data_IF_201781789190
#
_entry.id   IF_201781789190
#
_cell.length_a   1.000
_cell.length_b   1.000
_cell.length_c   1.000
_cell.angle_alpha   90.00
_cell.angle_beta   90.00
_cell.angle_gamma   90.00
#
_symmetry.space_group_name_H-M   'P 1'
#
loop_
_entity.id
_entity.type
_entity.pdbx_description
1 polymer ?
#
# COMPACT_ATOMS: atom_id res chain seq x y z
N UNK A 1 27.38 -56.42 52.49
CA UNK A 1 25.97 -56.27 52.77
C UNK A 1 26.13 -54.79 52.41
N UNK A 2 25.11 -54.57 50.75
CA UNK A 2 25.14 -53.32 50.07
C UNK A 2 23.45 -52.63 50.48
N UNK A 3 23.06 -51.40 50.55
CA UNK A 3 22.57 -51.13 50.48
C UNK A 3 21.51 -50.60 49.27
N UNK A 4 20.54 -51.06 48.27
CA UNK A 4 19.70 -50.97 47.36
C UNK A 4 19.31 -49.20 46.82
N UNK A 5 19.76 -48.49 45.99
CA UNK A 5 19.62 -47.60 45.79
C UNK A 5 18.46 -47.78 44.39
N UNK A 6 17.47 -47.62 44.86
CA UNK A 6 16.13 -47.74 44.16
C UNK A 6 15.78 -46.58 42.91
N UNK A 7 16.03 -46.86 41.80
CA UNK A 7 16.02 -45.58 40.65
C UNK A 7 14.93 -45.32 40.59
N UNK A 8 13.97 -43.60 40.76
CA UNK A 8 12.64 -43.47 40.25
C UNK A 8 13.04 -42.95 38.83
N UNK A 9 12.50 -43.72 38.38
CA UNK A 9 11.69 -43.35 36.73
C UNK A 9 10.85 -41.67 36.77
N UNK A 10 11.59 -40.97 36.57
CA UNK A 10 10.52 -39.83 35.93
C UNK A 10 9.95 -39.67 34.43
N UNK A 11 8.47 -39.48 34.18
CA UNK A 11 8.03 -39.81 33.00
C UNK A 11 8.00 -38.24 32.04
N UNK A 12 8.60 -38.48 31.06
CA UNK A 12 9.10 -37.33 30.27
C UNK A 12 7.65 -36.76 29.71
N UNK A 13 7.61 -35.99 30.34
CA UNK A 13 6.67 -35.27 29.43
C UNK A 13 6.25 -34.91 28.02
N UNK A 14 5.88 -34.66 27.30
CA UNK A 14 5.86 -34.63 25.87
C UNK A 14 5.25 -32.66 25.85
N UNK A 15 5.89 -31.94 25.93
CA UNK A 15 5.78 -30.01 26.33
C UNK A 15 5.16 -29.99 24.15
N UNK A 16 4.03 -30.04 24.35
CA UNK A 16 3.75 -29.27 22.90
C UNK A 16 4.14 -27.74 23.12
N UNK A 17 4.01 -27.36 21.72
CA UNK A 17 4.84 -25.57 21.38
C UNK A 17 3.95 -24.96 22.38
N UNK A 18 4.06 -24.57 23.66
CA UNK A 18 2.90 -23.33 23.91
C UNK A 18 3.12 -22.36 22.60
N UNK A 19 1.25 -22.04 22.41
CA UNK A 19 1.31 -20.80 21.90
C UNK A 19 1.34 -19.42 22.61
N UNK A 20 2.44 -18.37 22.16
CA UNK A 20 2.80 -17.60 22.90
C UNK A 20 1.85 -16.93 22.19
N UNK A 21 0.36 -16.61 23.47
CA UNK A 21 -0.06 -15.51 23.08
C UNK A 21 0.44 -13.78 22.84
N UNK A 22 0.66 -13.24 21.77
CA UNK A 22 1.20 -12.02 21.51
C UNK A 22 0.67 -10.90 22.45
N UNK A 23 0.84 -11.19 23.87
CA UNK A 23 0.32 -9.54 24.17
C UNK A 23 0.66 -8.70 23.46
N UNK A 24 -0.33 -7.98 23.05
CA UNK A 24 -0.69 -6.93 22.46
C UNK A 24 -0.71 -5.77 23.12
N UNK A 25 0.24 -4.86 23.60
CA UNK A 25 0.12 -3.67 24.33
C UNK A 25 -0.40 -2.71 22.98
N UNK A 26 -1.71 -2.60 23.14
CA UNK A 26 -2.49 -1.68 22.81
C UNK A 26 -2.24 -0.19 23.17
N UNK A 27 -1.17 0.76 23.15
CA UNK A 27 -1.07 1.78 24.07
C UNK A 27 -2.57 2.76 23.79
N UNK A 28 -3.59 2.66 24.30
CA UNK A 28 -4.78 3.18 23.83
C UNK A 28 -4.68 4.27 24.98
N UNK A 29 -3.69 5.32 24.92
CA UNK A 29 -3.85 6.57 25.24
C UNK A 29 -5.11 7.13 24.42
N UNK A 30 -6.88 6.78 24.77
CA UNK A 30 -8.18 6.60 24.42
C UNK A 30 -7.63 8.77 25.28
N UNK A 31 -7.66 9.52 24.93
CA UNK A 31 -7.97 10.74 25.20
C UNK A 31 -9.57 10.58 26.14
N UNK A 32 -9.63 10.77 27.61
CA UNK A 32 -10.78 10.41 27.84
C UNK A 32 -11.52 12.00 27.33
N UNK A 33 -12.62 11.02 26.56
CA UNK A 33 -13.57 11.80 25.94
C UNK A 33 -14.09 12.93 27.17
N UNK A 34 -13.42 14.00 27.58
CA UNK A 34 -14.66 15.36 27.53
C UNK A 34 -15.75 15.34 26.58
N UNK A 35 -17.02 15.28 26.85
CA UNK A 35 -17.96 15.27 25.70
C UNK A 35 -17.90 16.43 25.15
N UNK A 36 -17.33 16.73 23.99
CA UNK A 36 -17.25 17.60 23.28
C UNK A 36 -17.53 16.88 21.54
N UNK A 37 -18.74 16.66 21.59
CA UNK A 37 -18.59 16.21 20.24
C UNK A 37 -18.54 17.26 18.94
N UNK A 38 -17.25 17.06 18.68
CA UNK A 38 -16.69 18.14 17.80
C UNK A 38 -17.32 18.04 16.25
N UNK A 39 -18.43 19.04 15.87
CA UNK A 39 -18.53 18.59 14.80
C UNK A 39 -17.61 19.12 13.22
N UNK A 40 -18.20 18.64 12.16
CA UNK A 40 -16.85 19.17 11.22
C UNK A 40 -16.97 20.20 10.86
N UNK A 41 -18.35 21.38 11.14
CA UNK A 41 -18.23 22.68 11.06
C UNK A 41 -17.62 23.34 12.23
N UNK A 42 -17.15 22.66 13.73
CA UNK A 42 -16.89 23.43 14.78
C UNK A 42 -15.15 23.49 14.52
N UNK A 43 -14.66 22.37 13.93
CA UNK A 43 -13.22 22.43 13.69
C UNK A 43 -12.69 22.96 12.25
N UNK A 44 -13.76 23.21 11.08
CA UNK A 44 -13.09 23.87 9.63
C UNK A 44 -12.44 24.83 9.87
N UNK A 45 -12.48 25.88 10.66
CA UNK A 45 -11.84 27.23 10.90
C UNK A 45 -10.23 26.55 11.41
N UNK A 46 -9.76 25.17 11.66
CA UNK A 46 -8.85 24.73 12.21
C UNK A 46 -7.93 23.85 11.51
N UNK A 47 -9.05 23.71 10.14
CA UNK A 47 -8.58 22.66 8.76
C UNK A 47 -7.93 23.61 7.77
N UNK A 48 -6.59 22.80 7.63
CA UNK A 48 -6.18 23.25 6.01
C UNK A 48 -6.36 22.54 5.25
N UNK A 49 -5.96 23.36 4.00
CA UNK A 49 -6.47 22.22 2.47
C UNK A 49 -5.06 20.66 2.77
N UNK A 50 -3.84 20.45 3.72
CA UNK A 50 -3.15 19.82 3.43
C UNK A 50 -3.78 18.08 3.97
N UNK A 51 -5.19 18.81 5.43
CA UNK A 51 -5.33 18.29 6.40
C UNK A 51 -6.76 16.87 5.49
N UNK A 52 -7.24 17.79 4.86
CA UNK A 52 -7.94 17.15 3.75
C UNK A 52 -7.07 16.22 2.91
N UNK A 53 -6.01 16.19 2.51
CA UNK A 53 -5.10 15.20 1.21
C UNK A 53 -5.04 14.39 2.65
N UNK A 54 -4.56 14.52 3.84
CA UNK A 54 -4.55 13.78 4.51
C UNK A 54 -5.41 12.42 4.96
N UNK A 55 -6.80 12.90 4.98
CA UNK A 55 -7.82 12.16 5.12
C UNK A 55 -8.46 11.67 3.92
N UNK A 56 -7.73 12.31 2.54
CA UNK A 56 -8.30 10.95 1.42
C UNK A 56 -7.26 10.21 1.18
N UNK A 57 -6.16 10.47 1.64
CA UNK A 57 -5.04 9.67 1.78
C UNK A 57 -4.87 8.15 2.47
N UNK A 58 -5.87 8.75 3.70
CA UNK A 58 -5.97 7.47 4.48
C UNK A 58 -7.08 6.62 4.02
N UNK A 59 -8.01 7.45 3.41
CA UNK A 59 -9.43 6.84 3.12
C UNK A 59 -8.57 5.84 1.80
N UNK A 60 -8.26 6.67 1.10
CA UNK A 60 -7.82 5.37 -0.01
C UNK A 60 -6.96 4.41 0.25
N UNK A 61 -5.73 4.21 1.17
CA UNK A 61 -4.71 3.85 0.92
C UNK A 61 -4.76 3.09 2.42
N UNK A 62 -6.18 3.35 3.27
CA UNK A 62 -5.95 2.85 4.56
C UNK A 62 -5.20 3.18 5.43
N UNK A 63 -3.62 3.15 5.46
CA UNK A 63 -3.25 3.21 6.63
C UNK A 63 -1.90 4.00 5.82
N UNK A 64 -0.95 5.03 6.73
CA UNK A 64 0.31 5.42 6.51
C UNK A 64 0.96 5.47 7.47
N UNK A 65 2.37 5.40 7.78
CA UNK A 65 3.60 5.59 8.68
C UNK A 65 3.49 7.24 8.82
N UNK A 66 4.29 7.46 9.62
CA UNK A 66 4.66 9.06 9.99
C UNK A 66 5.68 9.35 8.88
N UNK A 67 6.68 8.54 8.59
CA UNK A 67 7.37 8.73 7.24
C UNK A 67 7.20 9.11 6.18
N UNK A 68 5.79 8.08 5.61
CA UNK A 68 5.36 7.88 4.26
C UNK A 68 4.94 9.83 4.40
N UNK A 69 3.80 9.80 5.47
CA UNK A 69 3.07 11.36 5.48
C UNK A 69 3.96 12.28 5.34
N UNK A 70 4.73 12.22 5.68
CA UNK A 70 6.22 13.41 5.89
C UNK A 70 6.64 13.02 4.52
N UNK A 71 6.89 12.18 3.93
CA UNK A 71 7.78 12.27 2.38
C UNK A 71 6.85 12.84 1.58
N UNK A 72 5.23 12.56 1.53
CA UNK A 72 4.24 13.18 0.73
C UNK A 72 3.79 14.50 1.32
N UNK A 73 3.89 15.21 2.39
CA UNK A 73 3.25 16.41 2.38
C UNK A 73 4.19 17.31 3.27
N UNK A 74 5.25 16.58 3.86
CA UNK A 74 5.78 17.78 4.83
C UNK A 74 7.31 17.86 4.40
N UNK A 75 8.34 18.82 4.39
CA UNK A 75 9.31 18.94 4.43
C UNK A 75 10.19 18.88 5.78
N UNK A 76 9.61 18.61 6.50
CA UNK A 76 9.93 18.13 8.38
C UNK A 76 9.59 17.56 8.57
N UNK A 77 9.81 16.74 9.44
CA UNK A 77 9.09 15.37 10.20
C UNK A 77 8.78 15.71 11.62
N UNK A 78 9.21 16.68 12.07
CA UNK A 78 9.28 17.43 13.38
C UNK A 78 7.63 17.94 12.89
N UNK A 79 7.70 18.57 11.70
CA UNK A 79 6.20 19.96 11.77
C UNK A 79 5.15 18.63 11.24
N UNK A 80 5.73 17.51 10.39
CA UNK A 80 4.18 16.37 10.60
C UNK A 80 3.73 15.88 11.64
N UNK A 81 4.98 15.25 12.41
CA UNK A 81 4.50 14.67 13.95
C UNK A 81 3.71 15.66 14.63
N UNK A 82 4.00 16.83 14.79
CA UNK A 82 3.00 17.79 15.65
C UNK A 82 1.53 18.12 15.07
N UNK A 83 1.53 18.47 13.55
CA UNK A 83 0.31 18.41 12.83
C UNK A 83 -0.46 17.65 13.17
N UNK A 84 0.23 16.04 13.08
CA UNK A 84 -0.71 14.36 12.92
C UNK A 84 -1.24 14.47 14.54
N UNK A 85 -0.54 15.24 15.27
CA UNK A 85 -0.99 15.34 16.82
C UNK A 85 -2.29 15.89 17.17
N UNK A 86 -1.98 16.93 16.38
CA UNK A 86 -2.82 17.78 16.95
C UNK A 86 -4.43 17.76 16.08
N UNK A 87 -3.76 17.35 14.82
CA UNK A 87 -5.52 16.47 14.11
C UNK A 87 -5.97 15.03 15.24
N UNK A 88 -4.88 14.65 15.54
CA UNK A 88 -5.43 13.30 16.62
C UNK A 88 -6.64 14.01 17.81
N UNK A 89 -6.54 14.55 18.16
CA UNK A 89 -6.76 15.64 19.49
C UNK A 89 -8.03 15.85 19.32
N UNK A 90 -8.13 16.19 17.93
CA UNK A 90 -9.83 16.69 17.61
C UNK A 90 -11.30 15.39 16.92
N UNK A 91 -9.99 14.64 16.37
CA UNK A 91 -10.55 13.15 16.44
C UNK A 91 -10.67 12.73 14.46
N UNK A 92 -9.74 13.77 14.14
CA UNK A 92 -9.98 13.87 12.72
C UNK A 92 -8.87 12.84 11.98
N UNK A 93 -7.69 12.16 12.67
CA UNK A 93 -6.83 11.31 12.64
C UNK A 93 -6.53 10.63 13.72
N UNK A 94 -6.56 8.92 13.45
CA UNK A 94 -5.95 8.10 14.85
C UNK A 94 -5.15 7.35 14.21
N UNK A 95 -4.02 6.44 14.98
CA UNK A 95 -3.66 6.06 15.13
C UNK A 95 -3.15 4.57 15.81
N UNK A 96 -1.81 3.66 15.39
CA UNK A 96 -1.84 2.65 16.36
C UNK A 96 -0.19 2.32 16.44
N UNK A 97 0.19 1.69 16.89
CA UNK A 97 1.80 0.71 16.91
C UNK A 97 1.30 -0.38 16.90
N UNK A 98 2.09 -1.30 16.06
CA UNK A 98 1.94 -2.93 16.06
C UNK A 98 3.18 -3.04 16.75
N UNK A 99 3.61 -3.44 18.14
CA UNK A 99 4.61 -3.87 18.20
C UNK A 99 5.13 -4.90 18.03
N UNK A 100 6.39 -4.98 17.04
CA UNK A 100 7.09 -7.03 16.60
C UNK A 100 8.40 -6.81 17.23
N UNK A 101 8.77 -7.86 18.22
CA UNK A 101 10.08 -7.73 18.75
C UNK A 101 11.28 -8.62 17.06
N UNK A 102 11.97 -7.08 17.40
CA UNK A 102 13.27 -6.82 16.55
C UNK A 102 13.31 -6.33 15.36
N UNK A 103 12.03 -5.63 15.13
CA UNK A 103 11.75 -4.73 13.98
C UNK A 103 11.65 -3.69 14.04
N UNK A 104 11.53 -2.42 13.16
CA UNK A 104 10.72 -1.03 13.63
C UNK A 104 9.56 -1.02 13.61
N UNK A 105 9.23 -0.42 14.68
CA UNK A 105 7.59 -0.07 15.00
C UNK A 105 7.11 1.18 15.18
N UNK A 106 6.23 1.21 13.17
CA UNK A 106 6.19 2.42 12.75
C UNK A 106 4.86 2.97 13.55
N UNK A 107 4.95 4.14 14.07
CA UNK A 107 3.68 4.84 13.99
C UNK A 107 2.63 4.66 12.66
N UNK A 108 1.62 3.84 12.68
CA UNK A 108 0.56 4.03 11.85
C UNK A 108 -0.77 5.11 11.61
N UNK A 109 -1.25 5.81 10.67
CA UNK A 109 -1.64 6.76 10.69
C UNK A 109 -3.26 5.69 10.29
N UNK A 110 -4.36 6.48 10.89
CA UNK A 110 -5.27 5.91 10.11
C UNK A 110 -6.71 6.86 10.08
N UNK A 111 -7.88 7.05 9.36
CA UNK A 111 -9.06 7.94 9.66
C UNK A 111 -9.48 8.36 11.03
N UNK A 112 -9.76 9.03 11.52
CA UNK A 112 -10.23 9.56 12.64
C UNK A 112 -11.53 9.62 12.30
N UNK A 113 -12.79 9.73 13.08
CA UNK A 113 -14.33 9.73 13.34
C UNK A 113 -14.88 10.94 12.41
N UNK A 114 -13.92 12.44 12.37
CA UNK A 114 -14.22 13.41 11.51
C UNK A 114 -13.94 13.22 10.02
N UNK A 115 -12.79 12.88 9.74
CA UNK A 115 -12.18 12.71 8.52
C UNK A 115 -13.05 11.61 7.83
N UNK A 116 -13.19 10.35 8.75
CA UNK A 116 -14.06 9.30 8.18
C UNK A 116 -15.54 10.03 7.53
N UNK A 117 -15.76 10.39 8.35
CA UNK A 117 -17.67 11.50 8.10
C UNK A 117 -17.37 12.16 6.36
N UNK A 118 -15.99 13.16 7.17
CA UNK A 118 -15.79 14.20 5.82
C UNK A 118 -16.24 13.08 4.61
N UNK A 119 -15.29 12.10 4.38
CA UNK A 119 -14.57 11.20 2.81
C UNK A 119 -16.09 10.82 2.93
N UNK A 120 -16.62 9.90 3.63
CA UNK A 120 -18.07 9.50 3.58
C UNK A 120 -19.10 10.31 2.94
N UNK A 121 -19.26 11.72 3.07
CA UNK A 121 -20.04 12.66 3.38
C UNK A 121 -19.54 13.60 1.69
N UNK A 122 -18.45 13.21 1.07
CA UNK A 122 -17.81 14.04 -0.18
C UNK A 122 -17.77 12.61 -1.10
N UNK A 123 -18.12 11.20 -0.85
CA UNK A 123 -18.82 10.52 -1.54
C UNK A 123 -19.88 10.36 -2.02
N UNK A 124 -20.88 10.89 -1.17
CA UNK A 124 -22.01 10.86 -1.58
C UNK A 124 -22.51 9.71 -0.56
N UNK A 125 -21.89 9.06 0.51
CA UNK A 125 -22.25 7.92 1.25
C UNK A 125 -22.91 8.06 2.97
N UNK A 126 -22.81 7.64 3.39
CA UNK A 126 -23.76 7.54 4.86
C UNK A 126 -22.54 7.44 5.28
N UNK A 127 -22.43 8.41 6.43
CA UNK A 127 -21.14 8.59 7.08
C UNK A 127 -21.19 7.55 8.60
N UNK A 128 -19.86 6.73 8.79
CA UNK A 128 -20.11 5.86 9.43
C UNK A 128 -19.92 6.24 11.23
N UNK A 129 -20.42 5.33 11.63
CA UNK A 129 -20.87 5.37 13.49
C UNK A 129 -19.71 5.42 13.88
N UNK A 130 -19.21 5.31 15.59
CA UNK A 130 -18.18 5.35 15.83
C UNK A 130 -17.72 4.04 16.33
N UNK A 131 -18.18 3.02 16.30
CA UNK A 131 -18.16 1.72 16.81
C UNK A 131 -17.84 1.30 15.01
N UNK A 132 -18.38 1.29 14.36
CA UNK A 132 -18.22 0.59 12.70
C UNK A 132 -16.66 1.36 12.25
N UNK A 133 -16.60 2.62 12.59
CA UNK A 133 -15.39 3.23 12.42
C UNK A 133 -14.00 2.24 13.50
N UNK A 134 -14.33 2.08 14.49
CA UNK A 134 -13.36 1.35 15.27
C UNK A 134 -13.42 -0.30 14.71
N UNK A 135 -14.42 -1.23 14.69
CA UNK A 135 -14.13 -1.94 14.19
C UNK A 135 -13.58 -2.01 12.71
N UNK A 136 -13.82 -1.34 12.29
CA UNK A 136 -12.63 -1.02 10.79
C UNK A 136 -11.26 -0.99 11.01
N UNK A 137 -10.72 0.23 11.95
CA UNK A 137 -9.43 0.13 12.45
C UNK A 137 -8.78 -1.09 13.28
N UNK A 138 -10.06 -1.39 13.92
CA UNK A 138 -9.21 -2.93 14.54
C UNK A 138 -8.83 -3.70 13.94
N UNK A 139 -9.66 -4.19 12.48
CA UNK A 139 -9.52 -5.34 11.24
C UNK A 139 -7.93 -5.12 10.76
N UNK A 140 -7.89 -3.03 10.30
CA UNK A 140 -6.55 -2.79 10.16
C UNK A 140 -4.99 -3.64 11.28
N UNK A 141 -5.60 -2.69 12.14
CA UNK A 141 -4.81 -3.08 13.00
C UNK A 141 -4.10 -5.01 13.38
N UNK A 142 -4.94 -5.56 13.41
CA UNK A 142 -5.06 -6.99 13.32
C UNK A 142 -4.93 -7.80 12.01
N UNK A 143 -4.57 -6.95 10.64
CA UNK A 143 -4.21 -7.68 9.39
C UNK A 143 -2.55 -8.23 9.58
N UNK A 144 -2.70 -9.81 9.21
CA UNK A 144 -1.07 -10.17 8.40
C UNK A 144 -0.61 -9.68 7.64
N UNK A 145 -1.65 -8.97 6.60
CA UNK A 145 -0.77 -8.24 5.06
C UNK A 145 -0.53 -6.97 5.76
N UNK A 146 -0.68 -5.87 6.92
CA UNK A 146 -0.27 -4.57 7.34
C UNK A 146 1.03 -4.76 6.91
N UNK A 147 2.37 -5.27 6.92
CA UNK A 147 3.37 -5.04 6.31
C UNK A 147 3.40 -5.05 4.67
N UNK A 148 2.77 -5.77 4.34
CA UNK A 148 2.67 -5.85 2.64
C UNK A 148 1.94 -4.36 2.01
N UNK A 149 0.44 -3.99 2.87
CA UNK A 149 -0.01 -2.59 2.51
C UNK A 149 0.86 -1.80 2.63
N UNK A 150 1.93 -1.44 3.94
CA UNK A 150 2.88 -0.37 3.82
C UNK A 150 3.95 -0.60 2.49
N UNK A 151 4.49 -1.77 2.44
CA UNK A 151 5.33 -1.97 1.52
C UNK A 151 4.75 -1.19 0.15
N UNK A 152 3.41 -1.80 -0.08
CA UNK A 152 3.19 -1.17 -1.88
C UNK A 152 2.87 0.41 -1.67
N UNK A 153 2.29 0.91 -0.63
CA UNK A 153 2.16 2.28 -0.12
C UNK A 153 3.42 2.67 -0.41
N UNK A 154 4.81 2.55 0.21
CA UNK A 154 6.14 2.79 0.01
C UNK A 154 6.58 3.00 -1.61
N UNK A 155 5.76 2.01 -1.94
CA UNK A 155 6.45 2.01 -3.79
C UNK A 155 6.13 3.06 -4.40
N UNK A 156 4.66 3.40 -3.80
CA UNK A 156 4.31 4.83 -4.74
C UNK A 156 4.82 6.26 -3.99
N UNK A 157 4.96 6.05 -2.07
CA UNK A 157 5.60 7.24 -2.04
C UNK A 157 7.18 7.56 -2.08
N UNK A 158 7.29 6.33 -2.55
CA UNK A 158 9.06 7.15 -3.87
C UNK A 158 9.05 7.26 -4.78
N UNK A 159 7.87 6.91 -6.02
CA UNK A 159 7.06 7.93 -6.84
C UNK A 159 7.02 9.65 -7.07
N UNK A 160 6.60 9.64 -5.65
CA UNK A 160 6.02 10.89 -5.18
C UNK A 160 7.56 11.92 -5.16
N UNK A 161 8.07 11.24 -4.27
CA UNK A 161 9.53 11.67 -3.71
C UNK A 161 10.50 12.27 -4.77
N UNK A 162 10.60 11.06 -5.76
CA UNK A 162 11.05 11.09 -7.03
C UNK A 162 10.53 12.72 -7.97
N UNK A 163 8.96 12.32 -7.80
CA UNK A 163 8.53 14.01 -9.00
C UNK A 163 9.01 15.01 -7.93
N UNK A 164 9.27 15.18 -6.65
CA UNK A 164 9.92 16.51 -5.94
C UNK A 164 11.04 17.12 -6.78
N UNK A 165 12.03 16.21 -7.25
CA UNK A 165 13.35 16.38 -7.19
C UNK A 165 13.47 16.23 -8.96
N UNK A 166 12.41 16.29 -9.66
CA UNK A 166 12.55 15.88 -10.82
C UNK A 166 11.40 16.27 -12.02
N UNK A 167 11.29 17.83 -11.80
CA UNK A 167 10.55 18.51 -12.38
C UNK A 167 9.84 18.36 -13.80
N UNK A 168 8.97 18.17 -14.42
CA UNK A 168 8.31 17.49 -15.28
C UNK A 168 8.12 15.97 -14.98
N UNK A 169 8.07 15.58 -13.97
CA UNK A 169 7.48 14.03 -13.45
C UNK A 169 6.40 14.10 -12.51
N UNK A 170 5.90 13.17 -12.60
CA UNK A 170 4.69 13.71 -11.49
C UNK A 170 3.51 12.11 -11.58
N UNK A 171 3.03 11.42 -10.45
CA UNK A 171 2.29 10.59 -10.67
C UNK A 171 0.88 11.16 -10.53
N UNK A 172 -0.07 10.74 -11.83
CA UNK A 172 -1.42 11.51 -11.65
C UNK A 172 -2.06 10.40 -11.34
N UNK A 173 -2.13 9.20 -11.25
CA UNK A 173 -2.47 8.35 -10.36
C UNK A 173 -2.21 7.18 -9.29
N UNK A 174 -2.96 7.69 -8.43
CA UNK A 174 -2.24 6.38 -7.46
C UNK A 174 -3.76 5.75 -6.86
N UNK A 175 -3.78 4.62 -6.87
CA UNK A 175 -5.21 3.60 -6.24
C UNK A 175 -4.55 2.85 -5.41
N UNK A 176 -5.75 2.29 -4.71
CA UNK A 176 -5.29 1.12 -3.74
C UNK A 176 -6.09 -0.43 -4.75
N UNK A 177 -5.65 -1.07 -4.25
CA UNK A 177 -6.47 -2.49 -4.21
C UNK A 177 -7.47 -2.46 -4.46
N UNK A 178 -8.60 -2.09 -3.39
CA UNK A 178 -10.19 -1.51 -3.51
C UNK A 178 -10.16 -1.02 -4.93
N UNK A 179 -9.87 0.42 -4.99
CA UNK A 179 -10.07 1.00 -5.92
C UNK A 179 -9.71 0.40 -7.06
N UNK A 180 -8.46 0.16 -7.48
CA UNK A 180 -8.50 -0.65 -8.82
C UNK A 180 -9.07 -2.01 -9.25
N UNK A 181 -9.41 -2.80 -7.71
CA UNK A 181 -10.57 -3.62 -8.42
C UNK A 181 -12.12 -3.16 -9.08
N UNK A 182 -12.74 -2.26 -8.26
CA UNK A 182 -13.50 -1.80 -8.41
C UNK A 182 -13.74 -0.77 -10.03
N UNK A 183 -12.54 0.16 -10.41
CA UNK A 183 -12.82 0.85 -11.46
C UNK A 183 -12.58 -0.89 -12.75
N UNK A 184 -11.37 -1.43 -12.38
CA UNK A 184 -11.46 -2.73 -13.88
C UNK A 184 -12.65 -3.82 -13.65
N UNK A 185 -13.39 -3.36 -13.06
CA UNK A 185 -14.82 -4.17 -12.72
C UNK A 185 -14.31 -5.74 -12.33
N UNK A 186 -13.83 -5.63 -10.97
CA UNK A 186 -13.21 -6.62 -10.84
C UNK A 186 -12.67 -8.25 -10.87
N UNK A 187 -12.28 -7.76 -12.16
CA UNK A 187 -11.69 -8.68 -13.14
C UNK A 187 -10.28 -9.01 -12.30
N UNK A 188 -9.34 -8.08 -12.01
CA UNK A 188 -7.84 -7.74 -11.10
C UNK A 188 -7.74 -7.12 -9.64
N UNK A 189 -7.23 -7.84 -9.16
CA UNK A 189 -7.00 -7.65 -7.39
C UNK A 189 -5.03 -6.98 -7.43
N UNK A 190 -4.70 -5.80 -8.24
CA UNK A 190 -3.75 -5.72 -7.79
C UNK A 190 -3.14 -5.35 -6.54
N UNK A 191 -1.61 -4.80 -6.37
CA UNK A 191 -1.61 -3.90 -4.77
C UNK A 191 -1.52 -2.74 -4.99
N UNK A 192 -1.82 -2.52 -6.59
CA UNK A 192 -2.53 -0.65 -6.76
C UNK A 192 -2.01 -0.69 -8.16
N UNK A 193 -2.75 0.45 -8.66
CA UNK A 193 -2.18 1.31 -9.75
C UNK A 193 -2.01 2.75 -9.22
N UNK A 194 -1.29 2.79 -10.69
CA UNK A 194 -0.23 4.16 -10.91
C UNK A 194 -0.62 4.72 -12.46
N UNK A 195 -0.26 5.72 -12.72
CA UNK A 195 -0.18 6.66 -13.95
C UNK A 195 1.26 7.50 -13.49
N UNK A 196 2.03 7.33 -14.07
CA UNK A 196 3.19 8.14 -13.80
C UNK A 196 3.27 8.97 -15.33
N UNK A 197 3.40 10.03 -15.18
CA UNK A 197 3.73 11.34 -15.85
C UNK A 197 5.58 11.68 -15.73
N UNK A 198 5.97 11.70 -17.13
CA UNK A 198 7.31 12.02 -17.76
C UNK A 198 7.15 12.86 -19.04
N UNK A 199 7.07 14.60 -18.83
CA UNK A 199 7.13 15.18 -19.79
C UNK A 199 5.74 14.84 -20.68
N UNK A 200 5.81 14.24 -21.70
CA UNK A 200 4.44 14.00 -22.41
C UNK A 200 4.10 12.31 -22.11
N UNK A 201 5.31 11.58 -22.13
CA UNK A 201 4.70 10.40 -21.51
C UNK A 201 3.61 10.06 -20.05
N UNK A 202 3.13 9.20 -20.64
CA UNK A 202 1.93 8.56 -19.57
C UNK A 202 2.17 7.26 -19.30
N UNK A 203 2.31 6.34 -18.23
CA UNK A 203 2.81 5.15 -17.78
C UNK A 203 1.54 4.43 -16.96
N UNK A 204 0.80 3.96 -17.34
CA UNK A 204 -0.34 3.32 -16.70
C UNK A 204 0.41 2.36 -15.84
N UNK A 205 0.69 1.67 -15.63
CA UNK A 205 1.33 0.32 -14.76
C UNK A 205 0.22 -0.18 -13.74
N UNK A 206 0.07 -1.53 -13.26
CA UNK A 206 -0.62 -2.62 -12.32
C UNK A 206 0.91 -2.87 -11.44
N UNK A 207 0.33 -2.69 -9.60
CA UNK A 207 1.50 -3.33 -9.18
C UNK A 207 1.37 -4.64 -8.20
N UNK A 208 2.78 -5.68 -8.54
CA UNK A 208 2.20 -6.55 -7.93
C UNK A 208 3.60 -7.24 -6.36
N UNK A 209 3.35 -6.77 -5.60
CA UNK A 209 4.32 -7.05 -4.72
C UNK A 209 4.71 -8.02 -4.03
N UNK A 210 5.94 -8.95 -4.32
CA UNK A 210 5.94 -10.55 -3.44
C UNK A 210 6.73 -10.23 -2.68
N UNK A 211 6.29 -10.86 -1.20
CA UNK A 211 7.46 -10.68 -0.15
C UNK A 211 8.19 -12.21 -0.06
N UNK A 212 8.15 -13.02 -0.82
CA UNK A 212 8.88 -13.95 -0.85
C UNK A 212 7.97 -15.50 -0.34
N UNK A 213 6.94 -15.08 0.88
CA UNK A 213 6.15 -16.04 1.46
C UNK A 213 5.15 -16.66 0.77
N UNK A 214 4.66 -16.31 -0.79
CA UNK A 214 4.03 -17.69 -2.06
C UNK A 214 4.95 -18.31 -2.91
N UNK A 215 4.63 -19.25 -2.96
CA UNK A 215 5.28 -20.07 -4.56
C UNK A 215 5.12 -19.40 -5.85
N UNK A 216 6.24 -18.71 -6.44
CA UNK A 216 5.96 -18.32 -7.86
C UNK A 216 4.92 -18.60 -8.56
N UNK A 217 4.48 -19.52 -8.60
CA UNK A 217 3.23 -20.56 -9.39
C UNK A 217 2.03 -19.57 -9.07
N UNK A 218 1.91 -19.24 -8.20
CA UNK A 218 0.41 -17.97 -7.68
C UNK A 218 0.83 -16.84 -8.21
N UNK A 219 1.81 -15.71 -8.08
CA UNK A 219 2.38 -15.01 -8.90
C UNK A 219 1.67 -14.79 -10.37
N UNK A 220 2.46 -16.53 -11.03
CA UNK A 220 2.26 -16.83 -12.70
C UNK A 220 0.39 -16.67 -12.72
N UNK A 221 -0.46 -17.30 -11.54
CA UNK A 221 -1.49 -17.28 -11.80
C UNK A 221 -2.29 -16.24 -12.02
N UNK A 222 -1.65 -14.89 -11.16
CA UNK A 222 -2.65 -13.75 -11.04
C UNK A 222 -2.50 -13.34 -12.83
N UNK A 223 -1.37 -13.52 -13.65
CA UNK A 223 -1.18 -13.26 -15.29
C UNK A 223 -2.49 -13.34 -15.76
N UNK A 224 -2.99 -14.61 -15.76
CA UNK A 224 -4.23 -15.09 -16.27
C UNK A 224 -5.56 -13.81 -15.95
N UNK A 225 -5.60 -13.28 -15.37
CA UNK A 225 -7.07 -12.48 -14.87
C UNK A 225 -6.20 -10.84 -15.48
N UNK A 226 -5.24 -10.62 -15.30
CA UNK A 226 -4.68 -9.85 -16.36
C UNK A 226 -4.95 -9.75 -17.97
N UNK A 227 -4.34 -10.82 -18.30
CA UNK A 227 -4.64 -11.17 -19.41
C UNK A 227 -6.01 -11.43 -19.98
N UNK A 228 -7.06 -11.74 -19.16
CA UNK A 228 -8.63 -11.59 -19.56
C UNK A 228 -8.93 -10.33 -19.80
N UNK A 229 -8.28 -9.34 -18.73
CA UNK A 229 -8.80 -7.98 -18.40
C UNK A 229 -8.73 -7.11 -19.82
N UNK A 230 -7.36 -7.69 -20.37
CA UNK A 230 -7.02 -7.27 -21.91
C UNK A 230 -7.43 -7.73 -22.84
N UNK A 231 -8.01 -8.82 -22.69
CA UNK A 231 -8.88 -9.49 -24.36
C UNK A 231 -10.13 -8.91 -23.93
N UNK A 232 -10.81 -8.23 -22.51
CA UNK A 232 -12.49 -8.05 -22.53
C UNK A 232 -12.07 -6.61 -23.02
N UNK A 233 -11.08 -5.81 -23.21
CA UNK A 233 -11.09 -4.60 -23.69
C UNK A 233 -10.34 -3.39 -22.55
N UNK A 234 -9.69 -4.48 -22.10
CA UNK A 234 -8.88 -3.43 -20.64
C UNK A 234 -7.53 -2.83 -21.17
N UNK A 235 -7.05 -1.69 -20.85
CA UNK A 235 -5.97 -1.14 -21.27
C UNK A 235 -4.18 -2.15 -21.29
N UNK A 236 -3.49 -1.87 -21.96
CA UNK A 236 -2.59 -2.73 -21.87
C UNK A 236 -1.37 -1.91 -21.45
N UNK A 237 -1.19 -1.99 -19.91
CA UNK A 237 -0.70 -1.65 -18.77
C UNK A 237 0.17 -2.71 -18.42
N UNK A 238 1.33 -2.46 -18.26
CA UNK A 238 2.66 -3.47 -17.58
C UNK A 238 1.95 -3.80 -16.51
N UNK A 239 2.41 -4.77 -16.14
CA UNK A 239 2.20 -5.56 -14.47
C UNK A 239 3.74 -5.40 -13.89
N UNK A 240 3.92 -4.52 -13.05
CA UNK A 240 5.42 -4.61 -11.93
C UNK A 240 5.03 -5.52 -11.17
N UNK A 241 6.47 -6.29 -10.95
CA UNK A 241 6.55 -7.32 -9.98
C UNK A 241 7.81 -6.15 -9.11
N UNK A 242 7.32 -5.90 -7.75
CA UNK A 242 8.40 -5.54 -7.16
C UNK A 242 8.79 -7.50 -6.38
N UNK A 243 10.20 -7.57 -6.22
CA UNK A 243 10.27 -9.26 -5.80
C UNK A 243 11.37 -8.81 -4.43
N UNK A 244 11.53 -9.49 -3.44
CA UNK A 244 12.44 -9.64 -2.35
C UNK A 244 14.06 -9.31 -2.69
N UNK A 245 15.03 -10.25 -3.83
CA UNK A 245 15.95 -10.10 -4.37
C UNK A 245 15.70 -11.03 -5.38
N UNK A 246 17.23 -10.66 -6.29
CA UNK A 246 17.48 -10.83 -7.34
C UNK A 246 17.43 -12.33 -7.53
N UNK A 247 17.84 -13.06 -6.55
CA UNK A 247 17.56 -14.92 -6.72
C UNK A 247 16.08 -15.00 -7.09
N UNK A 248 15.02 -14.53 -6.79
CA UNK A 248 13.67 -14.74 -6.62
C UNK A 248 13.26 -13.85 -8.29
N UNK A 249 13.82 -12.89 -8.01
CA UNK A 249 13.71 -12.22 -9.92
C UNK A 249 13.93 -13.33 -10.92
N UNK A 250 15.29 -13.77 -10.91
CA UNK A 250 15.58 -14.72 -11.79
C UNK A 250 14.72 -15.96 -11.73
N UNK A 251 14.70 -16.63 -10.40
CA UNK A 251 13.76 -17.70 -11.06
C UNK A 251 12.04 -17.43 -11.69
N UNK A 252 11.78 -16.31 -11.54
CA UNK A 252 10.40 -15.59 -12.29
C UNK A 252 10.59 -15.34 -13.37
N UNK A 253 11.89 -14.91 -13.80
CA UNK A 253 12.12 -14.74 -15.09
C UNK A 253 12.61 -16.38 -15.48
N UNK A 254 13.13 -17.22 -15.04
CA UNK A 254 12.72 -18.93 -15.83
C UNK A 254 11.51 -18.90 -15.78
N UNK A 255 11.01 -18.89 -14.96
CA UNK A 255 9.20 -19.69 -14.88
C UNK A 255 8.23 -18.92 -16.03
N UNK A 256 8.41 -17.76 -16.48
CA UNK A 256 8.38 -16.73 -17.54
C UNK A 256 8.38 -17.16 -18.78
N UNK A 257 10.04 -17.51 -19.07
CA UNK A 257 10.50 -17.95 -20.11
C UNK A 257 9.88 -19.56 -20.43
N UNK A 258 9.38 -20.31 -19.67
CA UNK A 258 8.84 -21.60 -19.69
C UNK A 258 7.02 -21.38 -20.14
N UNK A 259 6.99 -20.29 -19.72
CA UNK A 259 5.76 -20.30 -19.75
C UNK A 259 5.48 -18.60 -19.76
N UNK A 260 5.08 -18.63 -21.91
CA UNK A 260 5.39 -17.05 -21.89
C UNK A 260 4.03 -16.38 -21.73
N UNK A 261 4.04 -15.09 -21.52
CA UNK A 261 2.57 -14.41 -21.69
C UNK A 261 2.65 -13.52 -23.11
N UNK A 262 2.82 -13.35 -23.75
CA UNK A 262 2.83 -12.28 -25.25
C UNK A 262 1.98 -11.39 -24.97
N UNK A 263 1.20 -11.22 -24.74
CA UNK A 263 -0.40 -10.31 -24.68
C UNK A 263 0.46 -9.53 -23.54
N UNK A 264 1.08 -9.48 -22.66
CA UNK A 264 1.22 -9.22 -21.51
C UNK A 264 2.49 -8.49 -21.69
N UNK A 265 2.49 -7.29 -21.18
CA UNK A 265 4.01 -6.68 -20.95
C UNK A 265 3.98 -6.47 -19.39
N UNK A 266 5.36 -7.44 -18.62
CA UNK A 266 5.85 -7.60 -17.44
C UNK A 266 7.41 -7.45 -17.22
N UNK A 267 7.25 -6.18 -16.21
CA UNK A 267 8.38 -5.94 -15.68
C UNK A 267 8.66 -6.15 -14.09
N UNK A 268 9.90 -6.75 -13.70
CA UNK A 268 10.51 -6.70 -12.58
C UNK A 268 11.61 -6.05 -11.98
N UNK A 269 11.77 -6.20 -11.05
CA UNK A 269 12.24 -5.20 -10.27
C UNK A 269 12.97 -5.83 -8.88
N UNK A 270 14.27 -5.80 -8.36
CA UNK A 270 14.77 -6.68 -7.05
C UNK A 270 15.11 -5.04 -6.16
N UNK A 271 15.67 -4.90 -4.24
CA UNK A 271 16.68 -4.05 -4.25
C UNK A 271 17.50 -4.12 -4.76
N UNK A 272 18.38 -4.70 -5.17
CA UNK A 272 19.84 -4.84 -5.80
C UNK A 272 19.56 -4.18 -7.23
N UNK A 273 18.54 -3.72 -7.47
CA UNK A 273 18.59 -2.88 -8.81
C UNK A 273 18.55 -1.93 -8.92
N UNK A 274 18.08 -0.94 -7.57
CA UNK A 274 17.58 0.23 -7.30
C UNK A 274 16.48 0.18 -6.02
N UNK A 275 16.38 1.53 -5.55
CA UNK A 275 15.33 1.64 -4.73
C UNK A 275 14.31 2.30 -5.19
N UNK A 276 15.05 3.31 -6.40
CA UNK A 276 13.80 4.47 -7.15
C UNK A 276 13.19 3.81 -8.11
N UNK A 277 11.32 3.70 -8.04
CA UNK A 277 11.01 3.07 -9.09
C UNK A 277 10.56 3.85 -9.83
N UNK A 278 11.06 4.87 -10.06
CA UNK A 278 10.77 5.87 -11.69
C UNK A 278 12.19 5.50 -12.58
N UNK A 279 13.66 4.87 -11.99
CA UNK A 279 14.64 5.11 -12.62
C UNK A 279 14.41 3.86 -13.43
N UNK A 280 15.75 3.27 -13.79
CA UNK A 280 16.24 2.28 -14.78
C UNK A 280 16.49 0.91 -13.82
N UNK A 281 14.85 0.71 -13.26
CA UNK A 281 15.30 -0.82 -12.58
C UNK A 281 14.70 -2.09 -12.86
N UNK A 282 13.99 -1.59 -13.93
CA UNK A 282 12.76 -2.72 -14.50
C UNK A 282 13.32 -3.51 -15.97
N UNK A 283 13.43 -4.48 -15.42
CA UNK A 283 13.41 -5.92 -16.73
C UNK A 283 12.61 -6.11 -17.25
N UNK A 284 12.08 -6.12 -18.66
CA UNK A 284 11.01 -6.92 -18.69
C UNK A 284 11.35 -8.18 -19.35
N UNK A 285 10.24 -9.01 -19.27
CA UNK A 285 10.24 -10.33 -19.52
C UNK A 285 10.56 -10.36 -20.86
N UNK A 286 11.40 -11.49 -21.25
CA UNK A 286 11.48 -12.01 -22.70
C UNK A 286 12.68 -10.71 -23.02
N UNK A 287 12.97 -9.92 -22.32
CA UNK A 287 14.09 -9.08 -23.10
C UNK A 287 15.23 -8.53 -22.82
N UNK A 288 16.13 -9.87 -22.71
CA UNK A 288 17.44 -9.93 -21.98
C UNK A 288 17.50 -9.75 -20.97
N UNK A 289 19.10 -8.47 -20.38
CA UNK A 289 18.98 -8.43 -18.78
C UNK A 289 19.05 -6.47 -19.12
N UNK A 290 18.52 -6.02 -19.56
CA UNK A 290 18.71 -4.69 -19.71
C UNK A 290 17.66 -4.16 -19.03
N UNK A 291 17.79 -2.95 -17.98
CA UNK A 291 16.56 -2.43 -16.99
C UNK A 291 16.28 -0.90 -17.64
N UNK A 292 14.62 -0.88 -17.76
CA UNK A 292 14.50 0.50 -18.33
C UNK A 292 14.08 1.20 -16.89
N UNK A 293 13.85 2.68 -16.89
CA UNK A 293 13.03 3.61 -16.70
C UNK A 293 11.48 3.19 -16.81
N UNK A 294 10.72 3.71 -15.53
CA UNK A 294 9.46 3.34 -15.81
C UNK A 294 8.78 4.09 -17.16
N UNK A 295 9.12 4.91 -17.00
CA UNK A 295 8.15 5.99 -18.22
C UNK A 295 8.86 5.01 -19.81
N UNK A 296 9.41 4.53 -19.98
CA UNK A 296 10.10 3.59 -20.96
C UNK A 296 9.09 2.41 -21.51
N UNK A 297 8.64 1.67 -20.18
CA UNK A 297 8.05 0.76 -20.10
C UNK A 297 6.82 0.91 -20.86
N UNK A 298 6.72 -0.20 -22.10
CA UNK A 298 5.09 -0.49 -23.03
C UNK A 298 4.04 -0.42 -22.18
N UNK A 299 2.95 1.03 -22.25
CA UNK A 299 1.86 0.96 -21.53
C UNK A 299 0.73 1.89 -22.52
N UNK A 300 -0.14 1.50 -22.70
CA UNK A 300 -1.17 2.20 -23.51
C UNK A 300 -2.85 1.71 -22.73
N UNK A 301 -2.81 3.85 -22.49
CA UNK A 301 -4.58 3.48 -21.69
C UNK A 301 -5.58 3.15 -22.73
N UNK A 302 -5.50 2.78 -24.06
CA UNK A 302 -6.34 2.21 -24.82
C UNK A 302 -7.65 3.46 -24.82
N UNK A 303 -8.77 3.02 -25.21
CA UNK A 303 -10.45 3.71 -25.21
C UNK A 303 -10.83 3.48 -23.59
N UNK A 304 -11.40 4.62 -23.09
CA UNK A 304 -12.19 4.46 -22.21
C UNK A 304 -12.94 3.45 -21.98
N UNK A 305 -13.57 2.72 -21.11
CA UNK A 305 -14.42 1.93 -21.50
C UNK A 305 -15.06 0.78 -20.08
N UNK A 306 -16.34 0.33 -20.08
CA UNK A 306 -16.64 -0.28 -18.71
C UNK A 306 -15.42 -1.16 -17.87
N UNK A 307 -14.28 -1.25 -18.22
CA UNK A 307 -13.25 -1.86 -18.03
C UNK A 307 -12.16 -1.49 -18.10
N UNK A 308 -12.37 -0.54 -18.23
CA UNK A 308 -10.53 0.66 -19.08
C UNK A 308 -10.92 1.90 -18.32
N UNK A 309 -10.66 2.57 -17.30
CA UNK A 309 -11.09 4.36 -16.92
C UNK A 309 -10.09 5.42 -17.81
N UNK A 310 -9.36 4.30 -18.94
CA UNK A 310 -8.53 5.46 -19.88
C UNK A 310 -7.48 6.27 -18.94
N UNK A 311 -6.91 7.42 -19.42
CA UNK A 311 -6.47 8.16 -19.02
C UNK A 311 -6.41 8.82 -17.81
N UNK A 312 -5.62 9.70 -16.89
CA UNK A 312 -5.92 10.55 -15.75
C UNK A 312 -6.83 11.72 -16.11
N UNK A 313 -7.54 11.79 -15.23
CA UNK A 313 -8.29 12.95 -15.88
C UNK A 313 -7.48 13.87 -15.05
N UNK A 314 -7.85 15.49 -14.94
CA UNK A 314 -6.51 16.38 -14.39
C UNK A 314 -7.58 16.89 -13.35
N UNK A 315 -8.31 16.91 -13.15
CA UNK A 315 -9.82 17.67 -12.12
C UNK A 315 -9.64 16.84 -10.75
N UNK A 316 -9.20 15.37 -11.12
CA UNK A 316 -10.11 14.51 -9.91
C UNK A 316 -9.16 13.88 -9.00
N UNK A 317 -7.67 14.07 -8.96
CA UNK A 317 -6.93 13.19 -8.07
C UNK A 317 -6.45 14.00 -7.47
N UNK A 318 -6.67 13.80 -6.30
CA UNK A 318 -5.99 14.58 -4.29
C UNK A 318 -4.80 14.52 -4.23
N UNK A 319 -3.81 14.14 -5.53
CA UNK A 319 -2.58 14.37 -5.49
C UNK A 319 -2.16 15.60 -5.85
N UNK A 320 -2.91 15.88 -6.83
CA UNK A 320 -2.99 17.30 -7.36
C UNK A 320 -2.68 18.25 -6.88
N UNK A 321 -2.84 18.47 -5.60
CA UNK A 321 -3.07 19.27 -4.49
C UNK A 321 -1.33 19.32 -3.84
N UNK A 322 -0.25 18.00 -4.47
CA UNK A 322 1.05 18.03 -3.90
C UNK A 322 1.89 18.36 -5.22
N UNK A 323 1.50 18.42 -6.49
CA UNK A 323 2.02 18.90 -7.57
C UNK A 323 2.36 20.77 -7.79
#
# INVERSE_FOLDING_TARGET
MPANAVARQFPQGNSLPGNRSMVVLRTTDTPRTNSFSHTLIDISHRLRPRDYTIASLLDEHTTLTTHQLTSILFTNPTTCRHRLHTLRKIAFVDRFIRNRPGAPNPICWVPGLLSARYMALAKGDSPPTAKALRERQDRVYSTPLLEHLLAANQFFVALLVHARHHPGTGLARWWSERTTAAAFGRRIHPDGHGVWLDGRASTGFHLELDRGTEPLGRLTDRLSSHRRLHAEGGPAYPVLFVLPNRAREQNLHRRLAEHPEPSLTIATTSPESGLDPAGPVWRLAGNGRHRLPLTELPSSHGQPGPLNPGPPEPDHDPLRLLM
#
